data_IF_684738212068
#
_entry.id   IF_684738212068
#
_cell.length_a   1.000
_cell.length_b   1.000
_cell.length_c   1.000
_cell.angle_alpha   90.00
_cell.angle_beta   90.00
_cell.angle_gamma   90.00
#
_symmetry.space_group_name_H-M   'P 1'
#
loop_
_entity.id
_entity.type
_entity.pdbx_description
1 polymer ?
#
# COMPACT_ATOMS: atom_id res chain seq x y z
N UNK A 1 -4.39 4.51 2.87
CA UNK A 1 -4.34 3.41 1.67
C UNK A 1 -5.55 3.26 0.33
N UNK A 2 -6.66 4.11 1.12
CA UNK A 2 -7.50 4.33 -0.58
C UNK A 2 -7.30 5.34 -1.72
N UNK A 3 -6.61 5.69 -1.34
CA UNK A 3 -5.31 6.95 -2.17
C UNK A 3 -5.36 6.36 -3.73
N UNK A 4 -4.58 5.43 -3.13
CA UNK A 4 -3.89 4.11 -3.96
C UNK A 4 -4.63 3.47 -4.70
N UNK A 5 -5.22 2.83 -4.37
CA UNK A 5 -6.57 2.20 -4.71
C UNK A 5 -7.01 3.21 -5.84
N UNK A 6 -7.25 3.68 -5.94
CA UNK A 6 -8.24 5.22 -6.43
C UNK A 6 -7.55 5.10 -7.71
N UNK A 7 -5.75 5.73 -7.07
CA UNK A 7 -4.77 6.29 -8.44
C UNK A 7 -4.56 4.86 -9.27
N UNK A 8 -4.67 3.64 -8.69
CA UNK A 8 -3.95 2.39 -9.52
C UNK A 8 -5.58 2.39 -10.27
N UNK A 9 -6.61 2.60 -10.17
CA UNK A 9 -7.89 2.76 -11.14
C UNK A 9 -7.58 3.99 -12.31
N UNK A 10 -7.15 5.22 -11.50
CA UNK A 10 -7.31 6.27 -12.48
C UNK A 10 -6.10 6.07 -13.64
N UNK A 11 -4.84 5.38 -13.44
CA UNK A 11 -3.75 5.62 -13.99
C UNK A 11 -3.83 4.10 -14.70
N UNK A 12 -4.04 2.75 -14.32
CA UNK A 12 -4.04 1.56 -14.99
C UNK A 12 -5.13 1.50 -16.20
N UNK A 13 -4.80 0.72 -17.20
CA UNK A 13 -4.96 0.75 -18.18
C UNK A 13 -5.40 -0.88 -17.85
N UNK A 14 -7.18 -0.71 -18.10
CA UNK A 14 -7.95 -2.11 -17.64
C UNK A 14 -8.15 -3.00 -19.57
N UNK A 15 -6.96 -3.22 -20.03
CA UNK A 15 -7.53 -3.47 -21.71
C UNK A 15 -6.51 -4.00 -22.13
N UNK A 16 -6.58 -5.74 -22.75
CA UNK A 16 -5.77 -6.33 -23.49
C UNK A 16 -5.93 -7.46 -23.34
N UNK A 17 -4.70 -7.97 -23.15
CA UNK A 17 -4.25 -9.58 -23.10
C UNK A 17 -4.29 -9.26 -21.49
N UNK A 18 -5.06 -10.79 -20.84
CA UNK A 18 -4.88 -10.58 -18.96
C UNK A 18 -2.76 -11.20 -19.56
N UNK A 19 -2.12 -11.75 -20.23
CA UNK A 19 -1.18 -12.31 -19.56
C UNK A 19 0.07 -10.80 -19.13
N UNK A 20 -0.02 -10.04 -20.46
CA UNK A 20 0.92 -8.77 -19.95
C UNK A 20 0.79 -7.92 -19.06
N UNK A 21 -0.50 -7.90 -18.84
CA UNK A 21 -0.90 -7.15 -17.41
C UNK A 21 -0.88 -7.69 -16.40
N UNK A 22 -0.84 -8.87 -16.35
CA UNK A 22 -0.26 -10.03 -14.66
C UNK A 22 0.97 -9.66 -14.89
N UNK A 23 1.89 -9.98 -16.02
CA UNK A 23 3.71 -10.02 -15.71
C UNK A 23 4.01 -8.36 -15.45
N UNK A 24 3.51 -7.12 -16.13
CA UNK A 24 3.91 -6.08 -15.15
C UNK A 24 3.24 -5.88 -14.16
N UNK A 25 2.24 -6.33 -13.39
CA UNK A 25 1.90 -6.13 -11.84
C UNK A 25 3.20 -6.97 -11.31
N UNK A 26 2.86 -8.16 -11.89
CA UNK A 26 3.66 -9.07 -10.91
C UNK A 26 5.48 -8.46 -10.74
N UNK A 27 6.14 -8.10 -12.15
CA UNK A 27 7.43 -7.37 -11.67
C UNK A 27 7.45 -6.39 -11.31
N UNK A 28 6.00 -5.49 -10.85
CA UNK A 28 6.38 -3.44 -10.59
C UNK A 28 5.62 -3.73 -8.91
N UNK A 29 5.04 -5.21 -8.44
CA UNK A 29 4.81 -4.73 -7.13
C UNK A 29 5.33 -6.09 -6.55
N UNK A 30 5.10 -7.25 -6.88
CA UNK A 30 5.28 -8.92 -6.43
C UNK A 30 7.00 -9.31 -6.32
N UNK A 31 7.79 -8.63 -7.21
CA UNK A 31 9.10 -9.08 -7.20
C UNK A 31 9.41 -8.04 -6.37
N UNK A 32 9.09 -6.65 -6.18
CA UNK A 32 10.17 -6.00 -5.34
C UNK A 32 9.98 -6.24 -3.74
N UNK A 33 8.65 -7.09 -3.90
CA UNK A 33 7.87 -7.28 -2.25
C UNK A 33 8.63 -9.05 -1.89
N UNK A 34 8.98 -9.90 -2.76
CA UNK A 34 9.59 -10.99 -2.91
C UNK A 34 11.23 -10.93 -2.05
N UNK A 35 11.59 -9.68 -2.88
CA UNK A 35 12.95 -9.19 -2.82
C UNK A 35 13.07 -8.52 -1.24
N UNK A 36 11.67 -7.68 -1.01
CA UNK A 36 12.17 -7.30 0.22
C UNK A 36 12.00 -8.03 1.46
N UNK A 37 11.07 -9.11 1.32
CA UNK A 37 10.95 -10.36 2.12
C UNK A 37 12.48 -11.33 2.27
N UNK A 38 12.92 -11.46 0.98
CA UNK A 38 14.45 -11.80 1.50
C UNK A 38 15.63 -11.04 1.92
N UNK A 39 15.37 -9.46 1.73
CA UNK A 39 16.35 -9.30 2.43
C UNK A 39 16.03 -9.06 3.90
N UNK A 40 14.51 -9.01 4.28
CA UNK A 40 14.41 -9.51 5.67
C UNK A 40 14.56 -10.64 6.62
N UNK A 41 14.42 -11.75 5.65
CA UNK A 41 15.05 -13.17 5.79
C UNK A 41 16.44 -12.58 6.05
N UNK A 42 16.95 -12.68 4.90
CA UNK A 42 18.73 -12.45 5.70
C UNK A 42 19.34 -11.94 7.01
N UNK A 43 18.29 -10.74 6.89
CA UNK A 43 18.60 -9.83 8.08
C UNK A 43 18.43 -10.54 9.43
N UNK A 44 16.96 -11.00 8.95
CA UNK A 44 17.16 -12.23 10.51
C UNK A 44 18.30 -13.15 10.81
N UNK A 45 18.15 -13.78 9.41
CA UNK A 45 19.64 -14.97 9.52
C UNK A 45 20.81 -14.63 9.97
N UNK A 46 21.48 -13.47 9.81
CA UNK A 46 22.57 -12.81 10.56
C UNK A 46 22.09 -12.23 11.82
N UNK A 47 21.53 -12.30 12.54
CA UNK A 47 21.39 -11.13 13.79
C UNK A 47 20.33 -12.44 14.59
N UNK A 48 20.15 -12.96 13.89
CA UNK A 48 19.20 -13.78 15.04
C UNK A 48 19.91 -14.48 16.38
N UNK A 49 20.94 -14.51 16.18
CA UNK A 49 21.78 -15.07 17.69
C UNK A 49 21.89 -13.69 19.04
N UNK A 50 21.61 -12.65 17.96
CA UNK A 50 21.66 -11.10 19.38
C UNK A 50 20.09 -11.05 19.79
N UNK A 51 19.39 -12.49 18.90
CA UNK A 51 17.80 -12.05 19.06
C UNK A 51 17.49 -13.35 20.10
N UNK A 52 18.11 -14.10 20.10
CA UNK A 52 17.83 -15.68 20.70
C UNK A 52 17.52 -15.95 21.95
N UNK A 53 16.45 -14.67 22.47
CA UNK A 53 15.73 -14.98 23.79
C UNK A 53 14.24 -15.48 23.28
N UNK A 54 13.91 -16.46 22.02
CA UNK A 54 13.13 -16.34 21.71
C UNK A 54 12.83 -17.91 20.77
N UNK A 55 13.82 -18.66 21.12
CA UNK A 55 13.83 -20.26 20.70
C UNK A 55 13.38 -21.08 19.53
N UNK A 56 12.90 -20.07 18.70
CA UNK A 56 12.50 -20.10 17.51
C UNK A 56 13.53 -20.31 16.39
N UNK A 57 14.03 -21.85 15.50
CA UNK A 57 15.16 -21.76 14.78
C UNK A 57 14.99 -21.12 13.05
N UNK A 58 16.21 -20.90 12.35
CA UNK A 58 16.05 -19.97 11.47
C UNK A 58 14.84 -20.98 10.82
N UNK A 59 15.02 -22.18 10.11
CA UNK A 59 13.90 -22.58 9.92
C UNK A 59 12.61 -22.69 9.75
N UNK A 60 12.22 -22.24 10.76
CA UNK A 60 10.70 -22.11 11.73
C UNK A 60 10.55 -20.76 11.48
N UNK A 61 11.50 -19.58 11.20
CA UNK A 61 10.88 -18.68 10.55
C UNK A 61 10.95 -18.17 9.35
N UNK A 62 11.99 -18.81 8.63
CA UNK A 62 11.59 -19.09 7.12
C UNK A 62 10.02 -19.44 7.12
N UNK A 63 9.92 -20.35 7.57
CA UNK A 63 8.53 -21.37 6.96
C UNK A 63 7.32 -20.00 7.26
N UNK A 64 7.80 -19.29 8.53
CA UNK A 64 6.67 -18.52 9.03
C UNK A 64 6.14 -17.32 8.06
N UNK A 65 7.65 -16.63 7.77
CA UNK A 65 7.86 -15.72 6.66
C UNK A 65 7.62 -15.92 5.64
N UNK A 66 7.45 -17.50 5.04
CA UNK A 66 6.93 -17.73 3.59
C UNK A 66 5.33 -17.35 3.68
N UNK A 67 4.91 -18.03 5.02
CA UNK A 67 3.33 -18.34 5.15
C UNK A 67 2.85 -16.94 4.93
N UNK A 68 3.37 -16.50 6.03
CA UNK A 68 2.97 -14.66 6.40
C UNK A 68 3.00 -14.17 4.63
N UNK A 69 4.05 -13.89 4.44
CA UNK A 69 4.50 -13.36 2.82
C UNK A 69 3.35 -14.18 1.87
N UNK A 70 2.91 -15.00 2.06
CA UNK A 70 1.66 -15.53 1.11
C UNK A 70 0.26 -15.18 1.44
N UNK A 71 -0.03 -15.25 2.90
CA UNK A 71 -1.17 -14.54 3.42
C UNK A 71 -0.82 -13.15 2.89
N UNK A 72 0.10 -12.28 3.01
CA UNK A 72 0.20 -10.75 3.01
C UNK A 72 -0.92 -10.02 3.49
N UNK A 73 -1.20 -10.40 5.07
CA UNK A 73 -1.87 -9.82 6.01
C UNK A 73 -0.44 -9.04 6.95
N UNK A 74 -1.33 -7.84 7.05
CA UNK A 74 -0.76 -6.60 8.05
C UNK A 74 -0.79 -7.07 9.54
N UNK A 75 -1.88 -7.92 9.71
CA UNK A 75 -2.34 -8.00 11.18
C UNK A 75 -2.46 -9.56 11.48
N UNK A 76 -2.13 -9.87 12.72
CA UNK A 76 -2.32 -11.67 13.07
C UNK A 76 -3.43 -12.10 12.30
N UNK A 77 -3.32 -13.55 12.24
CA UNK A 77 -4.78 -14.65 11.87
C UNK A 77 -5.10 -14.99 12.83
N UNK A 78 -6.43 -14.95 12.68
CA UNK A 78 -7.08 -15.44 14.04
C UNK A 78 -7.21 -16.86 13.53
N UNK A 79 -7.67 -17.47 12.88
CA UNK A 79 -7.29 -19.10 12.10
C UNK A 79 -6.03 -19.13 12.03
N UNK A 80 -4.80 -18.69 11.87
CA UNK A 80 -3.20 -19.60 12.11
C UNK A 80 -2.74 -18.13 12.92
N UNK A 81 -2.56 -18.00 13.98
CA UNK A 81 -1.27 -17.07 15.31
C UNK A 81 -0.26 -17.39 14.82
N UNK A 82 0.29 -18.55 14.23
CA UNK A 82 1.95 -18.51 13.96
C UNK A 82 2.28 -18.25 13.04
N UNK A 83 1.38 -17.74 12.10
CA UNK A 83 1.58 -17.03 11.19
C UNK A 83 1.82 -15.45 11.34
N UNK A 84 3.24 -15.03 11.42
CA UNK A 84 3.46 -13.87 11.66
C UNK A 84 3.25 -12.75 10.66
N UNK A 85 2.20 -11.30 11.00
CA UNK A 85 1.88 -10.32 10.43
C UNK A 85 3.22 -9.82 9.47
N UNK A 86 2.88 -9.36 8.25
CA UNK A 86 4.10 -8.73 7.34
C UNK A 86 4.03 -7.21 7.27
N UNK A 87 3.35 -6.79 8.54
CA UNK A 87 3.12 -5.13 8.88
C UNK A 87 2.96 -4.55 7.40
N UNK A 88 3.17 -3.00 6.76
CA UNK A 88 2.63 -2.69 6.35
C UNK A 88 2.96 -3.03 4.63
N UNK A 89 4.02 -4.10 4.32
CA UNK A 89 3.77 -5.16 3.05
C UNK A 89 2.71 -5.88 2.61
N UNK A 90 1.41 -5.56 3.56
CA UNK A 90 -0.17 -6.57 2.87
C UNK A 90 -0.54 -4.99 2.04
N UNK A 91 0.22 -4.21 1.88
CA UNK A 91 -0.71 -3.75 0.77
C UNK A 91 0.18 -3.90 -0.86
N UNK A 92 0.95 -4.21 -0.50
CA UNK A 92 1.87 -4.61 -1.63
C UNK A 92 0.69 -5.24 -2.59
N UNK A 93 0.54 -6.76 -1.86
CA UNK A 93 -0.26 -7.95 -2.16
C UNK A 93 -1.45 -7.50 -2.57
N UNK A 94 -2.43 -6.76 -1.28
CA UNK A 94 -3.79 -6.38 -1.84
C UNK A 94 -3.09 -5.07 -2.81
N UNK A 95 -2.88 -4.75 -3.30
CA UNK A 95 -2.63 -3.58 -4.24
C UNK A 95 -2.45 -4.40 -5.62
N UNK A 96 -1.77 -5.56 -5.53
CA UNK A 96 -1.99 -6.42 -6.70
C UNK A 96 -2.89 -7.24 -6.96
N UNK A 97 -3.62 -7.83 -5.90
CA UNK A 97 -4.84 -8.66 -6.04
C UNK A 97 -6.18 -7.60 -6.74
N UNK A 98 -6.27 -6.46 -6.47
CA UNK A 98 -6.52 -5.41 -6.18
C UNK A 98 -6.98 -5.09 -8.04
N UNK A 99 -5.58 -5.22 -8.48
CA UNK A 99 -5.33 -4.98 -10.19
C UNK A 99 -6.32 -5.96 -10.66
N UNK A 100 -5.87 -6.86 -10.32
CA UNK A 100 -5.85 -8.28 -10.89
C UNK A 100 -7.66 -8.64 -11.12
N UNK A 101 -8.31 -8.61 -9.71
CA UNK A 101 -9.61 -8.27 -9.78
C UNK A 101 -10.42 -7.25 -10.70
N UNK A 102 -9.53 -5.87 -10.69
CA UNK A 102 -10.31 -5.02 -11.29
C UNK A 102 -10.29 -5.07 -13.27
N UNK A 103 -9.12 -5.88 -13.44
CA UNK A 103 -9.05 -6.06 -14.64
C UNK A 103 -9.95 -7.36 -15.34
N UNK A 104 -10.49 -8.35 -14.04
CA UNK A 104 -11.37 -9.28 -14.88
C UNK A 104 -12.77 -9.12 -14.86
N UNK A 105 -13.11 -7.79 -13.58
CA UNK A 105 -14.36 -7.22 -13.62
C UNK A 105 -14.20 -6.11 -15.30
N UNK A 106 -13.88 -4.99 -15.32
CA UNK A 106 -13.35 -4.58 -16.37
C UNK A 106 -13.80 -5.23 -18.11
N UNK A 107 -13.42 -6.64 -18.12
CA UNK A 107 -13.04 -7.54 -18.63
C UNK A 107 -14.68 -8.24 -19.26
N UNK A 108 -14.82 -8.80 -18.04
CA UNK A 108 -16.29 -9.25 -17.92
C UNK A 108 -17.23 -8.44 -18.28
N UNK A 109 -17.49 -6.81 -17.58
CA UNK A 109 -18.07 -5.85 -18.22
C UNK A 109 -17.93 -5.44 -19.90
N UNK A 110 -17.71 -5.92 -20.29
CA UNK A 110 -17.27 -5.32 -21.47
C UNK A 110 -17.62 -3.76 -21.61
N UNK A 111 -16.30 -3.50 -20.71
CA UNK A 111 -16.63 -2.05 -20.28
C UNK A 111 -17.78 -1.27 -20.22
N UNK A 112 -18.93 -1.88 -20.22
CA UNK A 112 -19.93 -1.28 -19.24
C UNK A 112 -19.84 -0.86 -18.38
N UNK A 113 -20.74 0.23 -17.46
CA UNK A 113 -20.27 1.18 -16.69
C UNK A 113 -21.31 0.71 -15.67
N UNK A 114 -22.48 0.28 -15.63
CA UNK A 114 -23.51 -0.79 -15.11
C UNK A 114 -23.21 -1.41 -14.82
N UNK A 115 -22.96 -2.85 -15.94
CA UNK A 115 -22.20 -4.20 -15.83
C UNK A 115 -21.09 -3.76 -14.19
N UNK A 116 -19.86 -3.09 -14.90
CA UNK A 116 -19.24 -3.16 -14.10
C UNK A 116 -18.92 -2.29 -12.56
N UNK A 117 -20.28 -1.64 -12.39
CA UNK A 117 -20.62 -1.28 -10.96
C UNK A 117 -21.53 -2.80 -10.32
N UNK A 118 -22.13 -3.41 -11.29
CA UNK A 118 -22.54 -4.12 -10.57
C UNK A 118 -22.01 -5.56 -10.13
N UNK A 119 -20.60 -5.60 -10.92
CA UNK A 119 -19.79 -6.65 -10.30
C UNK A 119 -19.04 -5.92 -9.00
N UNK A 120 -18.70 -4.76 -9.28
CA UNK A 120 -17.83 -4.03 -8.45
C UNK A 120 -18.82 -4.25 -6.85
N UNK A 121 -20.20 -4.03 -6.91
CA UNK A 121 -20.74 -4.13 -5.57
C UNK A 121 -20.98 -5.46 -5.21
N UNK A 122 -20.98 -7.06 -6.40
CA UNK A 122 -21.02 -7.92 -5.58
C UNK A 122 -19.46 -8.25 -5.20
N UNK A 123 -18.43 -7.91 -5.59
CA UNK A 123 -17.03 -7.99 -4.70
C UNK A 123 -16.96 -7.23 -3.79
N UNK A 124 -17.25 -5.92 -3.51
CA UNK A 124 -17.19 -5.27 -2.49
C UNK A 124 -18.28 -5.72 -0.77
N UNK A 125 -19.32 -6.55 -1.09
CA UNK A 125 -20.32 -7.36 -1.11
C UNK A 125 -19.31 -8.40 -0.46
N UNK A 126 -18.66 -9.55 -1.01
CA UNK A 126 -17.99 -10.56 -0.29
C UNK A 126 -17.20 -10.45 0.40
N UNK A 127 -16.33 -9.32 -0.10
CA UNK A 127 -15.23 -8.64 0.84
C UNK A 127 -15.51 -8.36 2.32
N UNK A 128 -16.66 -7.12 2.45
CA UNK A 128 -17.62 -7.03 3.83
C UNK A 128 -17.76 -8.70 4.54
N UNK A 129 -18.01 -9.53 3.60
CA UNK A 129 -18.83 -10.52 4.60
C UNK A 129 -17.29 -11.59 5.16
N UNK A 130 -16.66 -11.68 4.09
CA UNK A 130 -15.82 -12.50 3.85
C UNK A 130 -14.50 -11.95 5.07
N UNK A 131 -14.14 -10.59 4.64
CA UNK A 131 -12.91 -10.14 5.38
C UNK A 131 -13.01 -10.18 7.09
N UNK A 132 -13.98 -9.88 7.65
CA UNK A 132 -14.09 -10.10 8.88
C UNK A 132 -13.59 -11.18 9.96
N UNK A 133 -14.31 -12.53 8.90
CA UNK A 133 -14.14 -13.97 9.48
C UNK A 133 -13.13 -14.53 8.88
N UNK A 134 -12.38 -14.43 7.56
CA UNK A 134 -11.40 -15.33 7.12
C UNK A 134 -10.32 -14.43 6.38
N UNK A 135 -9.19 -14.44 6.44
CA UNK A 135 -8.17 -13.70 5.66
C UNK A 135 -7.48 -14.61 4.93
N UNK A 136 -7.79 -14.00 3.41
CA UNK A 136 -7.70 -14.48 2.19
C UNK A 136 -5.94 -14.27 1.93
N UNK A 137 -4.97 -15.58 1.50
CA UNK A 137 -4.28 -15.57 0.55
C UNK A 137 -4.08 -14.26 0.04
N UNK A 138 -2.77 -13.55 -0.18
CA UNK A 138 -3.03 -12.37 -0.77
C UNK A 138 -3.81 -11.17 -0.84
N UNK A 139 -3.93 -11.08 0.41
CA UNK A 139 -5.13 -9.78 1.08
C UNK A 139 -6.17 -9.90 0.27
N UNK A 140 -6.73 -11.21 -0.65
CA UNK A 140 -7.71 -10.87 -1.66
C UNK A 140 -8.99 -10.58 -1.10
N UNK A 141 -9.03 -10.47 0.32
CA UNK A 141 -10.34 -10.07 1.23
C UNK A 141 -10.30 -8.47 1.12
N UNK A 142 -9.76 -7.63 1.03
CA UNK A 142 -9.39 -6.51 1.21
C UNK A 142 -9.26 -6.05 -0.25
N UNK A 143 -8.46 -6.99 -1.78
CA UNK A 143 -8.55 -6.58 -2.74
C UNK A 143 -10.19 -6.49 -3.39
N UNK A 144 -11.00 -7.11 -2.75
CA UNK A 144 -12.54 -7.37 -3.34
C UNK A 144 -13.10 -5.94 -2.87
N UNK A 145 -12.94 -5.16 -1.27
CA UNK A 145 -13.28 -4.15 -0.87
C UNK A 145 -12.43 -3.01 -1.70
N UNK A 146 -11.56 -3.32 -2.15
CA UNK A 146 -11.02 -2.09 -2.74
C UNK A 146 -11.12 -1.81 -3.99
N UNK A 147 -12.01 -3.15 -4.45
CA UNK A 147 -12.80 -2.36 -5.74
C UNK A 147 -13.63 -1.29 -6.00
N UNK A 148 -14.09 -0.86 -4.95
CA UNK A 148 -14.75 0.73 -4.94
C UNK A 148 -13.88 1.85 -4.85
N UNK A 149 -13.16 2.03 -4.63
CA UNK A 149 -11.46 2.93 -4.71
C UNK A 149 -11.38 2.53 -6.10
N UNK A 150 -10.75 1.54 -6.97
CA UNK A 150 -10.49 1.02 -8.43
C UNK A 150 -11.21 1.71 -9.36
N UNK A 151 -12.46 1.49 -8.80
CA UNK A 151 -13.89 1.60 -9.88
C UNK A 151 -13.94 3.43 -10.39
N UNK A 152 -13.38 3.75 -8.75
CA UNK A 152 -13.70 5.47 -8.76
C UNK A 152 -13.17 5.33 -9.53
N UNK A 153 -11.23 5.01 -9.18
CA UNK A 153 -10.29 5.94 -9.66
C UNK A 153 -10.92 5.81 -11.31
N UNK A 154 -11.42 4.77 -11.87
CA UNK A 154 -11.56 4.40 -13.41
C UNK A 154 -12.48 5.82 -14.36
N UNK A 155 -13.81 6.21 -13.18
CA UNK A 155 -14.87 7.16 -13.03
C UNK A 155 -14.50 8.51 -12.97
N UNK A 156 -13.56 8.47 -12.19
CA UNK A 156 -12.56 10.17 -11.98
C UNK A 156 -12.28 10.11 -13.59
N UNK A 157 -11.30 9.49 -14.37
CA UNK A 157 -10.29 9.54 -15.56
C UNK A 157 -11.32 9.83 -16.25
N UNK A 158 -12.24 8.31 -17.08
CA UNK A 158 -13.62 8.59 -17.97
C UNK A 158 -14.57 10.06 -17.83
N UNK A 159 -14.73 10.39 -16.36
CA UNK A 159 -16.05 12.15 -16.17
C UNK A 159 -14.62 13.42 -16.23
N UNK A 160 -13.33 12.86 -16.00
CA UNK A 160 -12.40 13.77 -16.37
C UNK A 160 -12.68 14.97 -14.87
N UNK A 161 -12.94 14.42 -13.81
CA UNK A 161 -13.37 14.94 -12.68
C UNK A 161 -12.38 15.61 -12.45
N UNK A 162 -10.61 15.60 -12.74
CA UNK A 162 -9.79 16.11 -11.87
C UNK A 162 -9.01 17.23 -12.83
N UNK A 163 -10.09 17.57 -14.38
CA UNK A 163 -9.73 18.42 -14.68
C UNK A 163 -9.68 19.65 -14.65
N UNK A 164 -10.78 19.73 -13.72
CA UNK A 164 -10.20 21.44 -13.12
C UNK A 164 -10.72 21.19 -11.74
N UNK A 165 -10.03 21.95 -10.74
CA UNK A 165 -10.51 22.18 -9.32
C UNK A 165 -12.01 22.97 -9.60
N UNK A 166 -12.71 22.50 -8.64
CA UNK A 166 -14.42 23.12 -8.60
C UNK A 166 -13.81 23.35 -7.16
N UNK A 167 -14.46 24.55 -6.41
CA UNK A 167 -14.42 25.13 -5.47
C UNK A 167 -15.45 23.91 -4.19
N UNK A 168 -16.75 23.85 -4.80
CA UNK A 168 -17.59 23.18 -4.23
C UNK A 168 -17.24 21.80 -4.31
N UNK A 169 -16.33 21.20 -5.26
CA UNK A 169 -15.82 19.66 -5.39
C UNK A 169 -15.09 19.44 -3.81
N UNK A 170 -14.29 20.50 -3.63
CA UNK A 170 -13.15 20.80 -2.08
C UNK A 170 -13.66 20.89 -1.55
N UNK A 171 -14.62 21.95 -1.09
CA UNK A 171 -15.24 21.99 0.18
C UNK A 171 -16.25 20.42 0.37
N UNK A 172 -16.59 19.88 -0.49
CA UNK A 172 -17.61 18.57 -0.55
C UNK A 172 -16.40 17.95 0.04
N UNK A 173 -15.39 17.30 -0.75
CA UNK A 173 -14.32 16.84 -0.25
C UNK A 173 -13.86 16.56 0.93
N UNK A 174 -13.44 17.88 1.39
CA UNK A 174 -13.10 18.68 3.06
C UNK A 174 -14.57 18.09 4.18
N UNK A 175 -15.40 18.48 3.53
CA UNK A 175 -16.27 18.37 4.63
C UNK A 175 -16.25 16.81 4.62
N UNK A 176 -16.77 15.90 3.66
CA UNK A 176 -16.53 14.37 4.01
C UNK A 176 -15.52 13.97 4.34
N UNK A 177 -14.06 14.31 4.18
CA UNK A 177 -12.91 13.91 5.06
C UNK A 177 -12.92 14.08 6.61
N UNK A 178 -13.27 15.51 7.08
CA UNK A 178 -13.09 15.68 8.27
C UNK A 178 -14.51 15.63 9.24
N UNK A 179 -15.30 15.68 8.79
CA UNK A 179 -17.01 15.58 9.32
C UNK A 179 -16.71 13.56 9.78
N UNK A 180 -16.63 13.08 8.61
CA UNK A 180 -16.44 11.69 8.48
C UNK A 180 -15.43 10.76 9.20
N UNK A 181 -14.19 11.97 9.47
CA UNK A 181 -13.37 11.04 10.50
C UNK A 181 -13.68 11.54 11.58
N UNK A 182 -14.22 12.31 11.90
CA UNK A 182 -14.28 12.39 13.42
C UNK A 182 -15.27 11.69 13.65
N UNK A 183 -16.71 11.82 13.05
CA UNK A 183 -17.68 10.98 13.92
C UNK A 183 -17.67 9.03 13.80
N UNK A 184 -17.55 8.53 12.39
CA UNK A 184 -17.41 7.35 12.31
C UNK A 184 -15.83 6.77 11.90
N UNK A 185 -14.96 7.35 12.41
CA UNK A 185 -13.49 7.13 12.55
C UNK A 185 -12.96 7.17 10.85
N UNK A 186 -11.18 7.00 11.35
CA UNK A 186 -11.09 5.89 10.07
C UNK A 186 -11.01 4.82 9.50
N UNK A 187 -11.29 4.86 8.27
CA UNK A 187 -11.21 3.37 7.43
C UNK A 187 -9.69 2.66 7.79
N UNK A 188 -10.23 1.61 8.48
CA UNK A 188 -8.78 0.58 8.82
C UNK A 188 -8.87 -0.87 7.38
N UNK A 189 -8.35 -1.12 6.45
CA UNK A 189 -8.43 -1.89 5.46
C UNK A 189 -7.74 -3.02 5.74
N UNK A 190 -6.74 -2.62 6.58
CA UNK A 190 -5.36 -3.36 7.53
C UNK A 190 -6.41 -4.30 8.38
N UNK A 191 -7.13 -3.71 9.41
CA UNK A 191 -7.68 -4.53 10.74
C UNK A 191 -9.49 -5.39 10.06
N UNK A 192 -9.20 -4.61 8.71
CA UNK A 192 -10.78 -5.02 8.36
C UNK A 192 -12.20 -4.58 8.73
N UNK A 193 -11.43 -3.22 9.43
CA UNK A 193 -12.43 -2.33 10.44
C UNK A 193 -12.81 -1.64 9.49
N UNK A 194 -14.19 -1.60 8.98
CA UNK A 194 -14.75 -0.52 8.12
C UNK A 194 -16.09 0.35 8.86
N UNK A 195 -16.12 0.20 9.79
CA UNK A 195 -17.03 0.86 10.99
C UNK A 195 -18.15 1.05 9.84
N UNK A 196 -19.01 2.04 9.98
CA UNK A 196 -20.22 2.64 8.65
C UNK A 196 -19.21 2.48 7.90
N UNK A 197 -19.59 1.41 7.06
CA UNK A 197 -18.73 1.49 4.98
C UNK A 197 -19.35 2.14 4.53
N UNK A 198 -20.49 2.60 4.38
CA UNK A 198 -20.67 3.87 3.25
C UNK A 198 -20.24 4.94 3.80
N UNK A 199 -20.44 5.30 5.53
CA UNK A 199 -19.92 6.36 5.56
C UNK A 199 -18.27 6.92 5.51
N UNK A 200 -17.52 5.49 5.95
CA UNK A 200 -16.39 5.66 5.93
C UNK A 200 -15.71 5.71 4.27
N UNK A 201 -16.44 4.85 3.18
CA UNK A 201 -16.29 4.67 2.33
C UNK A 201 -15.97 6.55 1.21
N UNK A 202 -17.35 6.96 1.78
CA UNK A 202 -17.37 8.62 1.01
C UNK A 202 -16.41 9.65 2.22
N UNK A 203 -16.20 9.23 3.26
CA UNK A 203 -15.05 9.84 3.92
C UNK A 203 -13.80 9.75 3.43
N UNK A 204 -13.18 8.86 3.39
CA UNK A 204 -12.07 7.64 2.11
C UNK A 204 -11.62 8.39 1.24
N UNK A 205 -12.90 8.48 0.52
CA UNK A 205 -13.37 9.35 -1.38
C UNK A 205 -13.04 10.58 -1.24
N UNK A 206 -13.42 10.82 -0.39
CA UNK A 206 -13.02 12.68 0.08
C UNK A 206 -12.07 12.80 -0.10
N UNK A 207 -11.61 12.26 1.16
CA UNK A 207 -10.04 12.46 1.53
C UNK A 207 -9.04 12.18 0.21
N UNK A 208 -9.02 11.07 -0.14
CA UNK A 208 -8.17 10.64 -1.78
C UNK A 208 -8.49 11.78 -2.31
N UNK A 209 -9.37 12.43 -2.94
CA UNK A 209 -9.59 13.38 -4.40
C UNK A 209 -8.91 14.90 -3.72
N UNK A 210 -9.23 15.20 -2.24
CA UNK A 210 -8.76 16.22 -1.60
C UNK A 210 -7.29 16.37 -1.79
N UNK A 211 -6.82 14.97 -1.30
CA UNK A 211 -5.02 15.22 -2.10
C UNK A 211 -4.49 15.34 -3.22
N UNK A 212 -5.59 14.56 -4.09
CA UNK A 212 -5.30 14.76 -5.62
C UNK A 212 -5.13 15.83 -6.23
N UNK A 213 -6.25 16.91 -5.13
CA UNK A 213 -6.02 18.15 -6.19
C UNK A 213 -5.25 19.05 -5.40
N UNK A 214 -4.51 18.75 -3.92
CA UNK A 214 -3.65 19.29 -3.70
C UNK A 214 -2.17 19.18 -4.45
N UNK A 215 -2.06 17.90 -4.96
CA UNK A 215 -0.69 17.36 -5.32
C UNK A 215 -0.72 17.90 -6.85
N UNK A 216 -2.15 17.91 -7.86
CA UNK A 216 -2.08 19.25 -8.98
C UNK A 216 -1.71 20.52 -8.59
N UNK A 217 -2.07 21.10 -7.61
CA UNK A 217 -1.84 22.88 -7.21
C UNK A 217 -0.54 22.68 -6.45
N UNK A 218 0.14 21.90 -6.52
CA UNK A 218 1.41 22.00 -5.43
C UNK A 218 2.28 21.60 -6.94
N UNK A 219 1.58 20.62 -7.89
CA UNK A 219 2.79 20.84 -9.65
C UNK A 219 3.38 21.91 -9.84
N UNK A 220 2.45 23.27 -9.63
CA UNK A 220 2.58 24.40 -10.19
C UNK A 220 3.62 25.42 -9.59
N UNK A 221 4.59 24.45 -8.38
CA UNK A 221 5.10 25.03 -7.75
C UNK A 221 6.75 24.57 -8.20
N UNK A 222 7.28 24.74 -9.09
CA UNK A 222 8.37 24.03 -9.37
C UNK A 222 9.31 22.96 -8.57
N UNK A 223 9.78 24.20 -7.35
CA UNK A 223 10.40 23.48 -5.94
C UNK A 223 9.41 22.19 -5.28
N UNK A 224 8.33 22.33 -5.24
CA UNK A 224 7.78 21.15 -4.57
C UNK A 224 6.90 20.39 -5.68
N UNK A 225 7.07 20.36 -7.03
CA UNK A 225 6.86 19.62 -7.68
C UNK A 225 8.28 18.13 -7.63
N UNK A 226 9.67 18.84 -7.64
CA UNK A 226 10.72 18.35 -7.62
C UNK A 226 10.90 17.57 -6.74
N UNK A 227 10.64 18.16 -5.79
CA UNK A 227 10.64 17.34 -4.01
C UNK A 227 9.62 16.34 -4.38
N UNK A 228 8.09 16.15 -4.49
CA UNK A 228 7.57 15.35 -4.58
C UNK A 228 7.45 14.23 -5.58
N UNK A 229 7.75 14.95 -6.80
CA UNK A 229 8.18 13.76 -7.48
C UNK A 229 9.20 12.50 -7.28
N UNK A 230 10.35 13.49 -6.34
CA UNK A 230 11.09 12.26 -6.12
C UNK A 230 10.70 11.50 -4.87
N UNK A 231 9.93 12.15 -4.30
CA UNK A 231 9.45 11.10 -3.20
C UNK A 231 8.70 9.85 -3.38
N UNK A 232 7.58 10.29 -4.78
CA UNK A 232 6.94 9.53 -5.31
C UNK A 232 7.82 8.56 -6.10
N UNK A 233 8.70 9.09 -6.71
CA UNK A 233 9.32 7.58 -7.13
C UNK A 233 10.62 6.93 -6.30
N UNK A 234 10.39 7.54 -4.41
CA UNK A 234 11.04 6.74 -3.73
C UNK A 234 9.97 5.92 -3.16
N UNK A 235 8.25 5.89 -3.25
CA UNK A 235 7.36 5.53 -2.40
C UNK A 235 7.09 3.93 -2.26
N UNK A 236 7.77 2.98 -3.03
CA UNK A 236 7.59 1.93 -3.16
C UNK A 236 8.57 1.12 -1.78
N UNK A 237 9.81 1.69 -1.93
CA UNK A 237 10.98 1.57 -1.37
C UNK A 237 11.06 2.09 0.14
N UNK A 238 10.13 3.34 0.43
CA UNK A 238 9.78 4.48 1.89
C UNK A 238 8.57 2.89 2.36
N UNK A 239 7.42 2.64 1.32
CA UNK A 239 6.56 2.03 1.96
C UNK A 239 7.37 0.33 2.35
N UNK A 240 8.27 -0.34 1.44
CA UNK A 240 8.82 -1.34 1.90
C UNK A 240 9.38 -1.22 3.27
N UNK A 241 10.16 -0.01 3.22
CA UNK A 241 11.06 -0.20 4.49
C UNK A 241 10.42 1.00 5.83
N UNK A 242 9.56 1.76 6.07
CA UNK A 242 9.58 2.84 6.59
C UNK A 242 9.39 2.44 8.19
N UNK A 243 8.82 0.97 8.17
CA UNK A 243 8.72 0.29 9.53
C UNK A 243 9.50 -0.80 9.69
N UNK A 244 10.45 -1.45 8.98
CA UNK A 244 11.68 -1.66 9.01
C UNK A 244 12.41 -1.95 10.53
N UNK A 245 12.42 -0.89 10.83
CA UNK A 245 13.11 -0.90 12.21
C UNK A 245 12.25 -1.45 12.89
N UNK A 246 11.22 -1.21 13.39
CA UNK A 246 10.47 -1.98 14.52
C UNK A 246 9.78 -2.95 14.05
N UNK A 247 9.67 -3.27 12.78
CA UNK A 247 8.81 -4.69 12.58
C UNK A 247 9.94 -5.76 12.11
N UNK A 248 10.80 -5.55 11.57
CA UNK A 248 11.85 -6.66 11.37
C UNK A 248 13.27 -6.29 12.07
N UNK A 249 13.81 -5.41 12.01
CA UNK A 249 15.30 -4.68 13.10
C UNK A 249 14.92 -4.86 14.45
N UNK A 250 13.92 -5.05 14.93
CA UNK A 250 13.81 -4.75 16.18
C UNK A 250 14.90 -3.86 16.86
N UNK A 251 14.89 -2.29 16.30
CA UNK A 251 15.42 -1.29 16.60
C UNK A 251 15.37 -0.81 17.94
N UNK A 252 13.80 -1.34 18.53
CA UNK A 252 13.57 -1.22 20.08
C UNK A 252 14.80 -1.30 21.13
N UNK A 253 15.33 -2.91 20.78
CA UNK A 253 15.78 -4.22 21.35
C UNK A 253 17.35 -3.53 21.41
N UNK A 254 18.00 -3.07 20.25
CA UNK A 254 19.04 -2.72 20.01
C UNK A 254 19.65 -1.66 20.10
N UNK A 255 18.54 -0.23 20.28
CA UNK A 255 19.16 1.18 20.43
C UNK A 255 17.74 1.72 21.21
N UNK A 256 17.80 0.85 22.99
CA UNK A 256 16.19 1.53 23.72
C UNK A 256 15.67 2.78 23.69
N UNK A 257 17.39 3.23 24.31
CA UNK A 257 17.25 5.19 24.56
C UNK A 257 16.74 5.74 23.46
N UNK A 258 17.54 5.71 22.56
CA UNK A 258 17.02 6.42 21.03
C UNK A 258 15.36 6.38 20.67
N UNK A 259 15.58 4.47 20.35
CA UNK A 259 14.00 4.36 20.16
C UNK A 259 13.06 4.91 21.12
N UNK A 260 12.76 4.84 22.32
CA UNK A 260 11.80 5.80 23.30
C UNK A 260 12.31 6.87 22.86
N UNK A 261 12.90 7.89 22.92
CA UNK A 261 13.14 9.55 22.74
C UNK A 261 12.12 9.32 21.38
N UNK A 262 12.62 8.56 20.21
CA UNK A 262 11.80 9.04 19.14
C UNK A 262 10.52 8.35 19.00
N UNK A 263 10.37 7.50 19.86
CA UNK A 263 8.63 7.14 20.00
C UNK A 263 7.84 8.21 20.71
N UNK A 264 8.34 8.61 21.81
CA UNK A 264 8.09 9.89 22.42
C UNK A 264 7.57 11.02 21.49
N UNK A 265 8.48 11.46 20.12
CA UNK A 265 8.24 12.16 19.10
C UNK A 265 7.74 12.06 17.66
N UNK A 266 6.49 11.78 17.55
CA UNK A 266 5.73 11.08 16.46
C UNK A 266 6.01 11.78 15.62
N UNK A 267 6.44 13.12 15.06
CA UNK A 267 7.67 14.14 13.92
C UNK A 267 8.39 13.65 13.64
N UNK A 268 9.39 13.49 15.05
CA UNK A 268 10.79 12.79 14.73
C UNK A 268 10.97 11.73 13.99
N UNK A 269 10.27 10.30 14.95
CA UNK A 269 9.97 9.12 14.59
C UNK A 269 9.62 9.29 12.93
N UNK A 270 8.74 9.83 12.62
CA UNK A 270 8.68 10.09 10.85
C UNK A 270 9.19 11.06 10.09
N UNK A 271 10.19 11.42 10.38
CA UNK A 271 11.29 11.78 9.97
C UNK A 271 12.54 10.82 10.00
N UNK A 272 12.73 9.88 10.61
CA UNK A 272 13.63 8.91 11.06
C UNK A 272 13.44 7.86 9.72
N UNK A 273 11.78 7.71 10.08
CA UNK A 273 11.98 6.42 8.91
C UNK A 273 12.08 6.92 7.34
N UNK A 274 11.43 7.92 7.39
CA UNK A 274 11.75 8.44 6.04
C UNK A 274 13.06 8.76 6.14
N UNK A 275 13.88 9.25 6.74
CA UNK A 275 15.10 9.69 6.03
C UNK A 275 16.36 8.17 6.11
N UNK A 276 15.82 7.01 7.00
CA UNK A 276 16.60 6.15 6.05
C UNK A 276 15.98 5.16 5.38
N UNK A 277 14.67 5.13 5.02
CA UNK A 277 14.20 4.82 3.62
C UNK A 277 14.44 5.47 2.54
N UNK A 278 15.18 6.66 2.53
CA UNK A 278 15.39 7.38 1.84
C UNK A 278 17.01 7.13 1.16
N UNK A 279 17.77 6.99 2.39
CA UNK A 279 19.26 6.16 2.44
C UNK A 279 19.19 4.92 1.44
N UNK A 280 18.08 3.83 2.03
CA UNK A 280 18.13 2.36 1.32
C UNK A 280 17.74 2.80 -0.37
N UNK A 281 16.75 3.81 -0.70
CA UNK A 281 16.18 4.29 -1.70
C UNK A 281 17.63 4.63 -2.77
N UNK A 282 18.27 5.81 -2.07
CA UNK A 282 19.70 6.24 -2.74
C UNK A 282 20.94 5.02 -3.19
N UNK A 283 20.99 3.85 -1.79
CA UNK A 283 21.99 2.84 -2.28
C UNK A 283 20.51 1.83 -3.73
N UNK A 284 20.19 1.67 -3.62
CA UNK A 284 18.68 0.40 -4.22
C UNK A 284 19.17 1.37 -5.82
N UNK A 285 18.99 2.37 -5.73
CA UNK A 285 19.28 2.79 -7.39
C UNK A 285 20.58 2.92 -8.13
N UNK A 286 21.23 2.61 -7.33
CA UNK A 286 22.98 2.80 -7.69
C UNK A 286 23.05 0.91 -7.90
N UNK A 287 22.80 0.24 -7.21
CA UNK A 287 22.42 -1.60 -7.71
C UNK A 287 21.87 -1.91 -8.45
N UNK A 288 22.52 -2.16 -9.42
CA UNK A 288 21.76 -2.43 -11.26
C UNK A 288 20.42 -3.90 -11.04
N UNK A 289 20.96 -4.46 -10.44
CA UNK A 289 19.95 -5.48 -10.03
C UNK A 289 18.54 -4.62 -8.78
N UNK A 290 18.97 -4.40 -7.93
CA UNK A 290 17.87 -3.43 -7.29
C UNK A 290 16.86 -2.36 -7.68
N UNK A 291 17.78 -1.54 -8.72
CA UNK A 291 17.08 -0.73 -9.48
C UNK A 291 15.94 -1.50 -10.40
N UNK A 292 16.41 -2.48 -11.39
CA UNK A 292 15.74 -3.18 -11.80
C UNK A 292 14.26 -3.29 -11.47
N UNK A 293 14.67 -4.42 -9.85
CA UNK A 293 13.43 -5.26 -9.72
C UNK A 293 12.25 -3.95 -8.61
N UNK A 294 12.99 -2.91 -8.31
CA UNK A 294 11.56 -1.62 -7.92
C UNK A 294 11.46 -0.52 -8.61
N UNK A 295 11.99 -0.76 -10.24
CA UNK A 295 11.94 -0.38 -11.74
C UNK A 295 12.16 1.66 -11.06
N UNK A 296 13.56 1.47 -10.69
CA UNK A 296 13.84 2.92 -9.97
C UNK A 296 14.82 3.72 -10.68
N UNK A 297 14.75 5.09 -10.77
CA UNK A 297 15.46 5.82 -12.00
C UNK A 297 16.86 5.64 -11.93
N UNK A 298 17.67 5.88 -12.91
CA UNK A 298 19.33 6.03 -12.35
C UNK A 298 19.60 6.87 -11.91
N UNK A 299 20.86 6.54 -10.84
CA UNK A 299 21.29 7.36 -10.30
C UNK A 299 22.01 8.97 -11.27
N UNK A 300 21.83 10.00 -10.78
CA UNK A 300 22.65 11.41 -11.34
C UNK A 300 24.17 10.85 -11.47
N UNK A 301 25.06 10.94 -12.35
CA UNK A 301 26.24 10.68 -12.17
C UNK A 301 26.96 11.90 -11.47
N UNK A 302 27.00 11.78 -10.42
CA UNK A 302 28.24 13.40 -9.47
C UNK A 302 29.33 13.39 -10.16
N UNK A 303 29.37 14.32 -11.34
CA UNK A 303 30.33 14.63 -12.55
C UNK A 303 31.30 15.64 -10.97
#
# INVERSE_FOLDING_TARGET
>A
MPLFFLLSGFTSNFVGEPWPFIRKKVLTLVLPYVITLFIFYLYWLFFYKWYSGDGNSPTTIASILAWGGIYGSGMALPESPSILPIGPLWFILALFSANLIGFYIMMVARRSIIAGASLVCITVVIGLAVGPRLYLPFSIDIAFVAQLFIFAGIALRRFEVLSAPRSWLLILASVCALVISRYNGAMDMNGRNYNDFFISSVGAMGGSILVLYAAISLERIPRLERILSYLGRASLVILCFHTADTSFFHFPQLVPSIYQWLDAHPLWLSVWRLSYSMLVFEAFRRIPFMRYAYSLPRAARVS
#
